data_IF_919626385259
#
_entry.id   IF_919626385259
#
_cell.length_a   1.000
_cell.length_b   1.000
_cell.length_c   1.000
_cell.angle_alpha   90.00
_cell.angle_beta   90.00
_cell.angle_gamma   90.00
#
_symmetry.space_group_name_H-M   'P 1'
#
loop_
_entity.id
_entity.type
_entity.pdbx_description
1 polymer ?
#
# COMPACT_ATOMS: atom_id res chain seq x y z
N UNK A 1 12.99 -56.22 -61.31
CA UNK A 1 12.68 -55.32 -62.82
C UNK A 1 12.59 -53.77 -62.18
N UNK A 2 13.53 -53.36 -62.77
CA UNK A 2 13.73 -52.00 -63.25
C UNK A 2 12.58 -51.02 -62.77
N UNK A 3 12.92 -49.84 -62.96
CA UNK A 3 14.08 -49.08 -64.15
C UNK A 3 14.15 -47.66 -62.90
N UNK A 4 15.52 -46.82 -62.57
CA UNK A 4 16.56 -46.22 -63.61
C UNK A 4 15.55 -45.15 -64.54
N UNK A 5 15.47 -44.05 -63.88
CA UNK A 5 15.35 -42.69 -64.69
C UNK A 5 16.14 -41.86 -64.36
N UNK A 6 17.16 -41.25 -65.15
CA UNK A 6 17.33 -39.85 -65.05
C UNK A 6 16.48 -38.94 -65.78
N UNK A 7 16.57 -37.39 -65.19
CA UNK A 7 16.18 -36.70 -65.54
C UNK A 7 17.54 -35.14 -65.75
N UNK A 8 17.79 -35.36 -66.39
CA UNK A 8 18.44 -34.70 -66.99
C UNK A 8 18.17 -32.44 -67.19
N UNK A 9 18.19 -31.52 -66.63
CA UNK A 9 17.54 -30.40 -66.89
C UNK A 9 19.15 -29.10 -67.07
N UNK A 10 19.11 -28.85 -68.42
CA UNK A 10 20.12 -28.00 -68.46
C UNK A 10 18.84 -26.52 -68.98
N UNK A 11 19.22 -25.30 -68.04
CA UNK A 11 18.72 -24.61 -68.66
C UNK A 11 19.27 -23.07 -68.05
N UNK A 12 19.88 -22.69 -69.28
CA UNK A 12 20.64 -21.54 -69.48
C UNK A 12 20.00 -20.41 -68.75
N UNK A 13 20.92 -19.17 -69.36
CA UNK A 13 20.95 -17.59 -68.99
C UNK A 13 19.93 -17.31 -68.03
N UNK A 14 20.76 -16.44 -66.39
CA UNK A 14 20.95 -14.69 -66.95
C UNK A 14 22.22 -14.24 -66.21
N UNK A 15 22.62 -13.73 -67.04
CA UNK A 15 23.95 -12.52 -66.46
C UNK A 15 23.16 -11.25 -65.71
N UNK A 16 22.78 -11.10 -64.62
CA UNK A 16 22.42 -9.58 -64.32
C UNK A 16 23.83 -8.65 -64.21
N UNK A 17 23.76 -7.60 -64.52
CA UNK A 17 24.78 -6.57 -64.13
C UNK A 17 24.61 -6.09 -62.81
N UNK A 18 25.78 -5.79 -62.01
CA UNK A 18 26.05 -5.44 -61.04
C UNK A 18 26.05 -3.49 -60.92
N UNK A 19 24.99 -2.98 -60.87
CA UNK A 19 25.01 -1.62 -60.49
C UNK A 19 26.14 -1.73 -59.43
N UNK A 20 26.99 -0.71 -59.22
CA UNK A 20 27.74 -0.38 -57.62
C UNK A 20 26.90 0.47 -57.31
N UNK A 21 26.12 0.16 -56.02
CA UNK A 21 25.73 1.49 -54.89
C UNK A 21 26.75 1.78 -54.41
N UNK A 22 27.75 2.58 -54.29
CA UNK A 22 28.44 3.38 -53.37
C UNK A 22 27.66 2.93 -51.97
N UNK A 23 28.06 2.07 -51.14
CA UNK A 23 28.03 1.97 -49.70
C UNK A 23 28.87 2.68 -48.82
N UNK A 24 28.53 3.86 -48.50
CA UNK A 24 29.11 4.64 -47.15
C UNK A 24 29.02 3.95 -46.32
N UNK A 25 30.09 3.22 -46.03
CA UNK A 25 30.88 2.55 -44.49
C UNK A 25 31.40 3.98 -43.88
N UNK A 26 29.90 4.07 -43.03
CA UNK A 26 30.61 5.34 -41.90
C UNK A 26 30.89 3.72 -40.41
N UNK A 27 32.02 3.87 -40.31
CA UNK A 27 32.78 3.12 -39.10
C UNK A 27 32.52 3.27 -38.42
N UNK A 28 31.68 3.04 -36.85
CA UNK A 28 30.97 3.53 -35.78
C UNK A 28 32.51 4.01 -34.65
N UNK A 29 32.73 5.42 -34.97
CA UNK A 29 34.12 5.48 -33.60
C UNK A 29 33.80 4.92 -32.63
N UNK A 30 34.19 4.17 -32.23
CA UNK A 30 34.19 3.83 -30.54
C UNK A 30 34.43 5.21 -29.93
N UNK A 31 33.71 5.39 -29.59
CA UNK A 31 34.27 6.58 -28.24
C UNK A 31 33.86 5.83 -27.09
N UNK A 32 34.81 5.78 -26.47
CA UNK A 32 34.67 5.14 -24.99
C UNK A 32 34.69 6.12 -24.10
N UNK A 33 33.88 6.69 -24.27
CA UNK A 33 33.47 8.42 -23.03
C UNK A 33 33.48 7.51 -21.88
N UNK A 34 34.22 7.52 -21.17
CA UNK A 34 33.81 6.54 -19.75
C UNK A 34 33.08 7.53 -19.13
N UNK A 35 31.89 6.68 -19.54
CA UNK A 35 30.73 7.89 -18.69
C UNK A 35 30.52 7.53 -17.20
N UNK A 36 30.67 8.28 -16.30
CA UNK A 36 31.15 8.53 -14.87
C UNK A 36 29.60 8.02 -14.52
N UNK A 37 29.13 6.63 -14.36
CA UNK A 37 27.76 6.43 -14.08
C UNK A 37 27.59 5.94 -12.76
N UNK A 38 27.57 7.85 -12.06
CA UNK A 38 27.17 7.50 -10.64
C UNK A 38 25.55 7.64 -10.85
N UNK A 39 24.71 6.86 -9.97
CA UNK A 39 23.40 6.55 -10.62
C UNK A 39 22.81 7.99 -9.43
N UNK A 40 21.94 8.06 -10.58
CA UNK A 40 20.78 9.18 -9.99
C UNK A 40 20.41 9.51 -8.71
N UNK A 41 19.83 8.09 -8.46
CA UNK A 41 19.75 8.45 -6.56
C UNK A 41 20.54 9.06 -6.17
N UNK A 42 21.33 9.06 -6.01
CA UNK A 42 22.86 9.96 -4.85
C UNK A 42 22.91 11.51 -4.95
N UNK A 43 22.44 12.34 -5.97
CA UNK A 43 21.30 13.32 -5.83
C UNK A 43 20.10 13.60 -4.95
N UNK A 44 19.45 12.88 -5.17
CA UNK A 44 18.09 12.96 -4.85
C UNK A 44 18.50 13.21 -3.28
N UNK A 45 18.10 14.51 -3.12
CA UNK A 45 18.22 14.75 -1.28
C UNK A 45 17.50 13.95 -0.88
N UNK A 46 18.04 13.66 1.02
CA UNK A 46 17.14 12.83 2.01
C UNK A 46 16.78 13.78 2.59
N UNK A 47 15.24 13.20 3.30
CA UNK A 47 14.55 13.75 3.86
C UNK A 47 14.21 12.94 5.28
N UNK A 48 14.48 13.35 6.54
CA UNK A 48 14.35 12.61 7.34
C UNK A 48 13.07 12.50 8.30
N UNK A 49 12.59 11.57 9.01
CA UNK A 49 11.57 12.05 10.05
C UNK A 49 11.62 11.09 11.20
N UNK A 50 10.92 11.16 12.59
CA UNK A 50 11.20 10.85 13.76
C UNK A 50 9.32 10.56 13.67
N UNK A 51 9.41 8.98 13.97
CA UNK A 51 7.94 8.76 13.76
C UNK A 51 7.44 8.20 14.90
N UNK A 52 6.04 7.69 16.00
CA UNK A 52 6.38 6.96 17.05
C UNK A 52 4.95 5.09 16.84
N UNK A 53 5.88 4.26 16.25
CA UNK A 53 5.37 3.11 16.23
C UNK A 53 4.56 2.82 16.97
N UNK A 54 3.96 3.29 17.97
CA UNK A 54 2.57 2.64 18.53
C UNK A 54 1.42 3.29 18.18
N UNK A 55 1.68 4.18 17.21
CA UNK A 55 0.04 5.82 16.97
C UNK A 55 0.52 5.06 15.48
N UNK A 56 -0.79 5.46 14.94
CA UNK A 56 -0.66 6.02 13.39
C UNK A 56 0.30 7.75 13.06
N UNK A 57 1.17 7.33 11.89
CA UNK A 57 1.74 8.29 11.68
C UNK A 57 1.56 8.55 10.67
N UNK A 58 2.10 10.34 10.15
CA UNK A 58 1.49 10.93 8.69
C UNK A 58 2.58 11.42 8.62
N UNK A 59 3.17 11.42 7.92
CA UNK A 59 4.97 12.18 7.17
C UNK A 59 4.87 13.19 5.79
N UNK A 60 4.60 14.12 5.43
CA UNK A 60 4.54 14.50 3.91
C UNK A 60 6.50 15.15 3.55
N UNK A 61 6.42 14.44 2.48
CA UNK A 61 7.66 15.12 2.11
C UNK A 61 7.29 16.21 1.15
N UNK A 62 9.08 16.70 1.21
CA UNK A 62 8.66 18.19 0.36
C UNK A 62 7.84 18.45 -1.52
N UNK A 63 7.91 17.28 -1.70
CA UNK A 63 7.33 17.34 -3.12
C UNK A 63 5.63 17.17 -3.01
N UNK A 64 4.96 16.99 -1.47
CA UNK A 64 3.70 17.20 -1.20
C UNK A 64 3.53 15.59 -1.22
N UNK A 65 4.43 13.91 -1.48
CA UNK A 65 3.92 12.56 -1.39
C UNK A 65 3.89 12.95 0.21
N UNK A 66 2.64 11.86 0.72
CA UNK A 66 2.16 11.61 2.19
C UNK A 66 2.55 10.07 2.32
N UNK A 67 2.99 9.61 3.32
CA UNK A 67 2.87 8.50 3.88
C UNK A 67 1.95 8.17 5.28
N UNK A 68 1.47 7.36 5.04
CA UNK A 68 1.02 6.65 6.25
C UNK A 68 1.41 5.64 7.13
N UNK A 69 1.85 5.89 8.44
CA UNK A 69 2.26 4.15 8.81
C UNK A 69 1.22 4.41 10.09
N UNK A 70 0.42 2.38 9.89
CA UNK A 70 -0.21 2.40 11.34
C UNK A 70 0.30 1.85 11.84
N UNK A 71 -0.18 2.21 13.43
CA UNK A 71 0.78 1.29 14.39
C UNK A 71 1.13 0.13 14.17
N UNK A 72 2.38 -0.43 15.00
CA UNK A 72 3.08 -1.67 14.81
C UNK A 72 2.84 -1.88 13.33
N UNK A 73 3.42 -1.31 12.42
CA UNK A 73 3.58 -1.87 10.74
C UNK A 73 4.88 -2.32 10.82
N UNK A 74 6.05 -2.32 11.69
CA UNK A 74 7.51 -2.64 11.48
C UNK A 74 7.81 -3.96 12.49
N UNK A 75 8.62 -4.74 11.60
CA UNK A 75 9.78 -5.86 12.57
C UNK A 75 10.91 -5.18 12.64
N UNK A 76 11.59 -6.09 13.69
CA UNK A 76 13.07 -5.82 13.39
C UNK A 76 13.90 -7.09 12.91
N UNK A 77 14.40 -7.54 12.66
CA UNK A 77 15.76 -8.38 11.94
C UNK A 77 15.19 -9.76 12.56
N UNK A 78 14.25 -9.78 13.82
CA UNK A 78 14.44 -11.11 14.47
C UNK A 78 12.84 -11.29 14.37
N UNK A 79 11.76 -10.79 13.94
CA UNK A 79 10.62 -10.39 13.39
C UNK A 79 9.16 -9.84 14.54
N UNK A 80 10.38 -9.38 15.19
CA UNK A 80 9.57 -8.65 16.18
C UNK A 80 9.26 -7.36 16.20
N UNK A 81 7.97 -6.92 16.62
CA UNK A 81 6.75 -5.68 16.40
C UNK A 81 8.60 -4.67 17.03
N UNK A 82 8.30 -3.48 16.38
CA UNK A 82 8.66 -2.49 17.18
C UNK A 82 8.21 -1.63 17.57
N UNK A 83 8.12 -1.02 18.49
CA UNK A 83 7.77 -0.11 19.59
C UNK A 83 8.46 1.24 19.74
N UNK A 84 7.51 2.45 19.48
CA UNK A 84 8.67 3.56 20.33
C UNK A 84 8.60 4.44 19.05
N UNK A 85 9.96 5.28 19.25
CA UNK A 85 10.31 6.58 18.03
C UNK A 85 11.46 5.46 17.08
N UNK A 86 11.01 5.57 15.66
CA UNK A 86 11.61 5.58 14.44
C UNK A 86 11.81 6.15 13.67
N UNK A 87 13.15 6.23 12.86
CA UNK A 87 13.54 6.90 12.12
C UNK A 87 12.83 6.59 10.94
N UNK A 88 12.71 7.45 10.08
CA UNK A 88 12.17 7.61 8.43
C UNK A 88 12.79 8.54 7.69
N UNK A 89 13.72 7.22 6.63
CA UNK A 89 14.49 8.28 5.65
C UNK A 89 13.43 7.93 3.94
N UNK A 90 12.69 9.36 3.57
CA UNK A 90 13.01 9.58 2.55
C UNK A 90 13.59 10.31 1.33
N UNK A 91 13.67 9.32 -0.24
CA UNK A 91 14.02 10.58 -1.01
C UNK A 91 12.79 10.77 -2.40
N UNK A 92 12.55 11.87 -2.68
CA UNK A 92 11.84 11.91 -3.79
C UNK A 92 12.87 12.49 -5.00
N UNK A 93 12.02 11.94 -6.22
CA UNK A 93 12.44 12.29 -7.31
C UNK A 93 11.21 12.67 -8.39
N UNK A 94 10.91 13.78 -8.29
CA UNK A 94 9.36 14.03 -9.74
C UNK A 94 9.85 13.93 -10.97
N UNK A 95 11.56 14.17 -11.00
CA UNK A 95 11.94 14.06 -13.32
C UNK A 95 13.14 13.05 -13.47
N UNK A 96 12.45 11.80 -13.33
CA UNK A 96 13.31 10.85 -13.18
C UNK A 96 12.99 10.17 -14.61
N UNK A 97 12.45 11.13 -15.85
CA UNK A 97 12.10 10.55 -17.37
C UNK A 97 13.66 9.75 -17.77
N UNK A 98 14.31 10.13 -17.60
CA UNK A 98 15.78 10.04 -17.95
C UNK A 98 16.41 8.70 -18.09
N UNK A 99 16.21 8.54 -16.34
CA UNK A 99 16.90 6.92 -15.61
C UNK A 99 16.21 5.96 -15.72
N UNK A 100 14.97 6.38 -15.71
CA UNK A 100 13.43 5.22 -15.81
C UNK A 100 13.75 4.69 -17.06
N UNK A 101 14.12 5.28 -18.09
CA UNK A 101 14.13 4.59 -19.74
C UNK A 101 15.40 3.90 -19.40
N UNK A 102 15.52 3.18 -19.00
CA UNK A 102 17.01 2.35 -18.77
C UNK A 102 16.31 0.76 -19.02
N UNK A 103 14.89 0.57 -18.50
CA UNK A 103 14.36 -0.51 -18.76
C UNK A 103 12.86 -0.30 -18.95
N UNK A 104 11.91 0.59 -18.85
CA UNK A 104 10.22 1.33 -18.45
C UNK A 104 10.14 1.97 -20.07
N UNK A 105 9.18 1.15 -20.70
CA UNK A 105 8.47 1.38 -22.08
C UNK A 105 8.49 2.89 -22.28
N UNK A 106 8.90 3.65 -23.42
CA UNK A 106 8.79 4.81 -23.66
C UNK A 106 7.37 5.43 -23.65
N UNK A 107 6.02 4.45 -23.48
CA UNK A 107 4.79 5.12 -23.35
C UNK A 107 4.66 5.53 -21.82
N UNK A 108 5.19 5.59 -21.13
CA UNK A 108 5.04 5.75 -20.01
C UNK A 108 5.51 7.49 -19.05
N UNK A 109 4.32 7.95 -18.40
CA UNK A 109 4.75 9.09 -17.83
C UNK A 109 5.01 8.66 -16.47
N UNK A 110 6.24 9.00 -15.93
CA UNK A 110 6.16 9.10 -14.61
C UNK A 110 5.51 10.22 -13.84
N UNK A 111 4.87 9.72 -12.41
CA UNK A 111 4.17 10.75 -11.81
C UNK A 111 5.22 10.68 -10.25
N UNK A 112 6.08 9.80 -10.00
CA UNK A 112 7.07 10.37 -9.17
C UNK A 112 8.22 9.13 -8.89
N UNK A 113 9.19 8.77 -8.19
CA UNK A 113 9.85 8.02 -7.92
C UNK A 113 10.30 8.23 -6.89
N UNK A 114 9.92 7.15 -5.73
CA UNK A 114 10.39 7.65 -4.42
C UNK A 114 11.06 6.25 -3.32
N UNK A 115 11.97 6.96 -2.83
CA UNK A 115 12.91 5.77 -2.17
C UNK A 115 12.16 5.41 -0.58
N UNK A 116 12.10 4.97 0.63
CA UNK A 116 11.80 4.98 1.62
C UNK A 116 12.57 3.51 2.63
N UNK A 117 12.87 4.11 3.93
CA UNK A 117 13.49 3.34 4.78
C UNK A 117 13.29 3.51 6.09
N UNK A 118 13.41 2.53 7.06
CA UNK A 118 13.18 3.02 8.61
C UNK A 118 13.89 2.44 9.15
N UNK A 119 14.39 3.16 10.38
CA UNK A 119 15.59 2.87 11.15
C UNK A 119 15.14 3.26 12.65
N UNK A 120 15.61 1.74 14.07
CA UNK A 120 15.22 1.65 14.97
C UNK A 120 16.67 2.11 15.40
N UNK A 121 17.63 2.61 16.47
CA UNK A 121 18.75 2.35 16.65
C UNK A 121 20.20 2.35 15.75
N UNK A 122 20.13 3.32 14.66
CA UNK A 122 20.66 2.92 13.70
C UNK A 122 20.18 0.98 13.04
N UNK A 123 19.31 0.91 13.21
CA UNK A 123 19.34 -0.80 12.51
C UNK A 123 17.88 -0.90 11.60
N UNK A 124 18.05 -0.93 10.51
CA UNK A 124 17.10 -1.03 9.53
C UNK A 124 15.94 -1.93 9.84
N UNK A 125 14.85 -1.61 9.86
CA UNK A 125 13.61 -2.20 9.70
C UNK A 125 12.98 -2.97 8.64
N UNK A 126 11.93 -4.09 8.72
CA UNK A 126 11.27 -4.39 7.92
C UNK A 126 9.44 -3.88 7.95
N UNK A 127 8.95 -3.82 7.17
CA UNK A 127 7.03 -4.01 6.80
C UNK A 127 6.91 -5.09 7.63
N UNK A 128 5.90 -5.26 8.63
CA UNK A 128 5.44 -6.59 8.92
C UNK A 128 4.77 -7.23 8.24
N UNK A 129 4.82 -8.56 8.39
CA UNK A 129 4.33 -9.46 6.88
C UNK A 129 2.43 -9.10 7.07
N UNK A 130 1.82 -9.02 5.79
CA UNK A 130 0.42 -8.39 5.78
C UNK A 130 -0.05 -6.85 6.51
N UNK A 131 0.84 -6.27 6.51
CA UNK A 131 0.91 -4.88 7.01
C UNK A 131 1.37 -3.86 5.52
N UNK A 132 1.05 -3.11 5.58
CA UNK A 132 1.53 -1.94 4.08
C UNK A 132 1.27 -0.64 4.91
N UNK A 133 2.03 0.32 3.99
CA UNK A 133 2.59 1.86 4.12
C UNK A 133 1.66 1.96 2.83
N UNK A 134 1.09 3.38 3.27
CA UNK A 134 -0.21 3.78 2.42
C UNK A 134 1.03 5.12 2.10
N UNK A 135 0.60 5.01 0.89
CA UNK A 135 1.30 6.32 -0.23
C UNK A 135 0.29 7.34 -1.23
N UNK A 136 0.44 8.55 -0.92
CA UNK A 136 -0.63 9.53 -1.32
C UNK A 136 0.25 9.88 -2.18
N UNK A 137 0.31 10.25 -3.35
CA UNK A 137 0.70 11.08 -4.43
C UNK A 137 -0.34 12.36 -5.15
N UNK A 138 -0.35 13.65 -4.64
CA UNK A 138 -0.54 15.10 -5.27
C UNK A 138 -0.44 14.48 -6.95
N UNK A 139 -1.95 14.61 -7.42
CA UNK A 139 -2.10 14.99 -9.43
C UNK A 139 -2.97 16.31 -9.19
N UNK A 140 -2.99 16.36 -10.38
CA UNK A 140 -4.16 17.48 -10.79
C UNK A 140 -5.08 17.13 -11.62
N UNK A 141 -5.26 15.68 -12.05
CA UNK A 141 -6.28 15.01 -12.79
C UNK A 141 -6.47 13.33 -12.36
N UNK A 142 -7.92 13.23 -12.37
CA UNK A 142 -8.11 11.89 -11.76
C UNK A 142 -7.38 11.03 -12.92
N UNK A 143 -6.31 10.48 -12.65
CA UNK A 143 -5.21 9.38 -12.70
C UNK A 143 -6.33 7.79 -13.33
N UNK A 144 -6.59 7.81 -14.60
CA UNK A 144 -6.44 6.08 -14.95
C UNK A 144 -5.23 5.51 -15.11
N UNK A 145 -5.72 4.17 -14.82
CA UNK A 145 -4.59 2.88 -15.66
C UNK A 145 -3.37 3.34 -14.80
N UNK A 146 -2.93 3.61 -13.75
CA UNK A 146 -2.22 3.79 -13.11
C UNK A 146 -1.25 2.35 -12.60
N UNK A 147 0.21 2.44 -12.88
CA UNK A 147 0.85 1.18 -12.94
C UNK A 147 2.04 1.22 -11.69
N UNK A 148 1.95 0.37 -11.21
CA UNK A 148 3.48 0.75 -9.59
C UNK A 148 4.29 -0.27 -9.99
N UNK A 149 5.61 0.38 -10.19
CA UNK A 149 6.43 -0.56 -9.64
C UNK A 149 7.67 -0.83 -9.15
N UNK A 150 8.18 -1.51 -8.84
CA UNK A 150 8.70 -2.26 -7.89
C UNK A 150 10.68 -1.66 -8.13
N UNK A 151 11.38 -1.29 -7.81
CA UNK A 151 12.22 -1.08 -8.14
C UNK A 151 13.81 -2.15 -6.86
N UNK A 152 14.64 -2.51 -7.73
CA UNK A 152 15.50 -3.42 -7.01
C UNK A 152 17.09 -2.96 -7.78
N UNK A 153 18.19 -2.45 -6.54
CA UNK A 153 19.30 -2.21 -6.75
C UNK A 153 20.24 -3.37 -7.08
N UNK A 154 20.96 -3.10 -8.61
CA UNK A 154 21.65 -4.51 -8.40
C UNK A 154 23.14 -3.33 -9.84
N UNK A 155 24.24 -3.96 -8.88
CA UNK A 155 25.22 -2.86 -9.41
C UNK A 155 25.16 -1.51 -9.67
N UNK A 156 25.11 -0.87 -8.74
CA UNK A 156 24.45 0.71 -8.60
C UNK A 156 23.56 1.40 -9.58
N UNK A 157 22.68 0.17 -10.60
CA UNK A 157 21.47 0.51 -11.33
C UNK A 157 20.15 0.34 -10.35
N UNK A 158 19.31 0.74 -11.12
CA UNK A 158 17.87 0.68 -10.05
C UNK A 158 16.70 -0.07 -11.71
N UNK A 159 16.66 -1.62 -11.03
CA UNK A 159 16.02 -2.20 -11.77
C UNK A 159 14.93 -2.31 -11.80
N UNK A 160 13.85 -2.52 -12.63
CA UNK A 160 12.41 -2.06 -12.29
C UNK A 160 11.25 -2.81 -12.75
N UNK A 161 10.35 -3.61 -11.95
CA UNK A 161 9.46 -4.58 -12.03
C UNK A 161 8.30 -4.38 -11.87
N UNK A 162 7.37 -4.22 -12.72
CA UNK A 162 6.02 -3.95 -12.79
C UNK A 162 5.26 -5.32 -12.16
N UNK A 163 4.37 -4.01 -10.76
CA UNK A 163 3.74 -5.48 -9.68
C UNK A 163 2.66 -5.34 -10.07
N UNK A 164 1.61 -4.86 -11.59
CA UNK A 164 0.66 -4.84 -12.04
C UNK A 164 -0.18 -3.39 -11.46
N UNK A 165 -1.00 -2.71 -12.80
CA UNK A 165 -1.65 -2.04 -12.12
C UNK A 165 -2.97 -1.68 -11.01
N UNK A 166 -2.94 -0.79 -10.49
CA UNK A 166 -3.63 -0.71 -9.46
C UNK A 166 -4.97 0.19 -9.47
N UNK A 167 -6.18 -0.60 -9.31
CA UNK A 167 -7.30 0.60 -9.13
C UNK A 167 -6.90 0.78 -8.21
N UNK A 168 -7.43 1.93 -8.03
CA UNK A 168 -7.32 3.02 -6.38
C UNK A 168 -8.52 2.74 -5.56
N UNK A 169 -8.43 2.15 -4.71
CA UNK A 169 -9.04 2.03 -3.72
C UNK A 169 -9.62 3.37 -2.37
N UNK A 170 -10.22 3.51 -1.90
CA UNK A 170 -10.46 4.41 -0.55
C UNK A 170 -9.68 3.57 0.13
N UNK A 171 -8.74 4.55 1.39
CA UNK A 171 -8.25 4.09 2.82
C UNK A 171 -9.76 3.88 3.66
N UNK A 172 -9.44 2.49 3.47
CA UNK A 172 -10.17 1.89 4.87
C UNK A 172 -9.56 1.43 5.72
N UNK A 173 -8.88 1.59 7.15
CA UNK A 173 -8.11 1.16 8.12
C UNK A 173 -8.67 -0.21 8.25
N UNK A 174 -7.94 -1.18 8.29
CA UNK A 174 -8.82 -2.23 8.87
C UNK A 174 -9.47 -2.51 9.89
N UNK A 175 -10.64 -2.61 10.41
CA UNK A 175 -11.21 -2.73 11.09
C UNK A 175 -11.41 -4.27 11.94
N UNK A 176 -10.30 -4.56 12.95
CA UNK A 176 -9.53 -5.87 13.76
C UNK A 176 -10.77 -6.64 14.26
N UNK A 177 -12.19 -6.11 13.73
CA UNK A 177 -13.29 -6.54 14.11
C UNK A 177 -14.50 -6.94 13.18
N UNK A 178 -14.35 -6.87 12.23
CA UNK A 178 -15.08 -6.46 10.67
C UNK A 178 -15.70 -7.64 10.94
N UNK A 179 -15.17 -9.06 10.53
CA UNK A 179 -15.28 -10.20 10.70
C UNK A 179 -16.67 -10.41 11.65
N UNK A 180 -15.94 -10.57 12.86
CA UNK A 180 -16.81 -10.75 14.03
C UNK A 180 -18.42 -10.24 14.18
N UNK A 181 -18.13 -8.94 13.53
CA UNK A 181 -19.55 -8.11 13.61
C UNK A 181 -20.57 -8.75 11.86
N UNK A 182 -19.50 -9.14 11.02
CA UNK A 182 -20.95 -9.54 9.65
C UNK A 182 -21.24 -10.96 10.43
N UNK A 183 -20.82 -11.90 11.17
CA UNK A 183 -21.35 -13.02 11.67
C UNK A 183 -22.33 -12.55 12.84
N UNK A 184 -22.63 -11.39 13.30
CA UNK A 184 -23.57 -10.84 13.79
C UNK A 184 -24.73 -9.93 13.19
N UNK A 185 -24.25 -10.02 11.60
CA UNK A 185 -25.04 -8.91 11.39
C UNK A 185 -25.01 -7.81 11.32
N UNK A 186 -24.08 -7.03 12.05
CA UNK A 186 -24.20 -6.11 12.55
C UNK A 186 -23.13 -4.91 11.15
N UNK A 187 -23.82 -4.19 10.72
CA UNK A 187 -23.58 -3.14 9.85
C UNK A 187 -22.49 -2.59 10.52
N UNK A 188 -21.17 -1.74 9.99
CA UNK A 188 -20.07 -1.07 10.43
C UNK A 188 -20.56 0.51 10.07
N UNK A 189 -21.51 1.28 11.15
CA UNK A 189 -21.49 2.19 10.98
C UNK A 189 -21.70 3.02 12.42
N UNK A 190 -21.42 3.50 12.79
CA UNK A 190 -21.38 4.76 14.18
C UNK A 190 -23.14 4.27 14.93
N UNK A 191 -24.40 4.77 14.37
CA UNK A 191 -25.56 4.66 14.62
C UNK A 191 -25.28 3.27 14.71
N UNK A 192 -25.38 2.29 14.00
CA UNK A 192 -25.76 0.30 14.35
C UNK A 192 -24.89 -0.20 15.33
N UNK A 193 -23.21 0.54 15.46
CA UNK A 193 -22.79 0.39 16.74
C UNK A 193 -23.10 0.43 17.74
N UNK A 194 -23.77 1.93 17.89
CA UNK A 194 -24.13 2.28 19.22
C UNK A 194 -25.45 1.55 19.69
N UNK A 195 -26.46 1.45 18.57
CA UNK A 195 -27.52 0.55 19.47
C UNK A 195 -27.11 -0.77 19.61
N UNK A 196 -26.18 -1.36 18.95
CA UNK A 196 -26.11 -2.85 19.34
C UNK A 196 -25.19 -2.65 20.46
N UNK A 197 -24.53 -1.79 20.86
CA UNK A 197 -23.66 -1.44 22.25
C UNK A 197 -24.61 -1.42 22.74
N UNK A 198 -26.06 -0.19 22.88
CA UNK A 198 -26.92 -0.09 24.04
C UNK A 198 -27.20 -1.79 24.76
N UNK A 199 -28.07 -2.01 23.19
CA UNK A 199 -28.84 -3.42 23.66
C UNK A 199 -27.85 -4.76 23.86
N UNK A 200 -26.79 -4.78 23.77
CA UNK A 200 -25.75 -5.82 24.31
C UNK A 200 -25.36 -5.23 26.00
N UNK A 201 -25.15 -4.42 25.93
CA UNK A 201 -24.46 -3.85 27.66
C UNK A 201 -25.76 -3.85 28.12
N UNK A 202 -26.91 -3.66 27.75
CA UNK A 202 -28.49 -3.63 28.80
C UNK A 202 -28.46 -5.19 29.01
N UNK A 203 -28.39 -6.01 28.25
CA UNK A 203 -28.94 -7.46 28.05
C UNK A 203 -27.87 -8.25 29.13
N UNK A 204 -26.29 -7.79 28.69
CA UNK A 204 -24.94 -8.56 29.98
C UNK A 204 -25.77 -7.71 31.47
N UNK A 205 -25.80 -6.09 31.23
CA UNK A 205 -26.37 -6.02 33.02
C UNK A 205 -27.29 -6.50 33.51
N UNK A 206 -28.54 -6.77 32.67
CA UNK A 206 -29.50 -8.27 33.12
C UNK A 206 -28.91 -9.54 33.42
N UNK A 207 -28.15 -9.95 32.25
CA UNK A 207 -27.58 -11.05 33.12
C UNK A 207 -27.06 -11.50 34.26
N UNK A 208 -25.97 -10.00 34.70
CA UNK A 208 -24.82 -10.01 35.68
C UNK A 208 -26.35 -9.60 37.15
N UNK A 209 -26.99 -8.48 36.97
CA UNK A 209 -27.85 -8.41 38.14
C UNK A 209 -28.93 -9.56 38.35
N UNK A 210 -29.77 -10.34 37.67
CA UNK A 210 -30.10 -11.43 38.26
C UNK A 210 -30.11 -12.76 37.77
N UNK A 211 -28.69 -13.09 37.24
CA UNK A 211 -28.91 -14.56 37.04
C UNK A 211 -27.25 -14.72 37.81
N UNK A 212 -27.38 -15.86 38.38
CA UNK A 212 -25.82 -16.48 39.08
C UNK A 212 -25.76 -17.64 38.30
N UNK A 213 -24.06 -18.11 38.33
CA UNK A 213 -23.71 -19.07 37.50
C UNK A 213 -23.77 -20.14 38.64
N UNK A 214 -24.08 -21.11 38.32
CA UNK A 214 -24.28 -22.22 38.70
C UNK A 214 -23.98 -23.27 37.67
N UNK A 215 -22.77 -24.09 38.23
CA UNK A 215 -21.95 -25.19 37.39
C UNK A 215 -21.67 -24.57 35.72
N UNK A 216 -22.41 -25.05 34.57
CA UNK A 216 -22.51 -24.50 33.07
C UNK A 216 -23.36 -23.57 32.60
N UNK A 217 -24.31 -22.77 33.73
CA UNK A 217 -25.84 -22.24 33.23
C UNK A 217 -26.02 -20.91 34.37
N UNK A 218 -26.01 -19.70 33.44
CA UNK A 218 -26.61 -18.52 34.09
C UNK A 218 -28.19 -18.88 34.85
N UNK A 219 -28.06 -19.09 35.77
CA UNK A 219 -30.01 -19.05 36.37
C UNK A 219 -30.10 -18.35 37.18
N UNK A 220 -31.47 -18.02 36.98
CA UNK A 220 -32.40 -16.78 37.25
C UNK A 220 -32.10 -16.62 38.91
N UNK A 221 -31.73 -15.84 39.42
CA UNK A 221 -31.74 -15.22 40.78
C UNK A 221 -33.03 -14.86 41.21
N UNK A 222 -33.92 -16.29 41.70
CA UNK A 222 -35.27 -16.59 42.09
C UNK A 222 -35.41 -15.38 43.26
N UNK A 223 -36.47 -14.27 42.87
CA UNK A 223 -36.99 -13.34 43.74
C UNK A 223 -37.52 -14.35 44.88
N UNK A 224 -38.16 -14.05 45.94
CA UNK A 224 -38.69 -15.10 46.99
C UNK A 224 -39.96 -15.77 46.06
N UNK A 225 -40.84 -15.39 44.96
CA UNK A 225 -42.08 -15.44 44.76
C UNK A 225 -42.20 -16.26 43.72
N UNK A 226 -41.17 -16.61 43.12
CA UNK A 226 -40.93 -17.04 40.94
C UNK A 226 -40.24 -18.08 41.65
N UNK A 227 -40.71 -18.86 41.13
CA UNK A 227 -40.17 -20.66 40.59
C UNK A 227 -39.92 -20.77 38.69
N UNK A 228 -39.26 -19.91 38.72
CA UNK A 228 -38.85 -19.97 36.85
C UNK A 228 -37.35 -20.62 36.77
N UNK A 229 -36.62 -21.81 35.83
CA UNK A 229 -35.85 -22.09 35.32
C UNK A 229 -35.24 -21.33 33.57
N UNK A 230 -35.22 -20.02 33.82
CA UNK A 230 -34.71 -19.86 32.61
C UNK A 230 -33.69 -19.41 33.14
N UNK A 231 -32.62 -20.67 31.94
CA UNK A 231 -30.84 -20.71 32.39
C UNK A 231 -30.48 -20.83 30.97
N UNK A 232 -29.57 -20.06 31.33
CA UNK A 232 -28.68 -19.69 29.55
C UNK A 232 -27.33 -20.35 29.78
N UNK A 233 -26.80 -21.40 28.69
CA UNK A 233 -25.82 -21.89 28.58
C UNK A 233 -24.57 -20.57 28.77
N UNK A 234 -23.33 -21.02 29.54
CA UNK A 234 -22.05 -20.14 29.45
C UNK A 234 -21.51 -19.74 28.64
N UNK A 235 -21.73 -20.89 27.65
CA UNK A 235 -21.05 -20.51 26.23
C UNK A 235 -22.15 -18.93 25.08
N UNK A 236 -23.21 -19.33 25.41
CA UNK A 236 -24.28 -18.30 24.78
C UNK A 236 -24.06 -16.89 25.76
N UNK A 237 -23.67 -16.83 26.89
CA UNK A 237 -23.48 -15.66 27.29
C UNK A 237 -21.67 -14.93 26.93
N UNK A 238 -20.75 -15.80 26.66
CA UNK A 238 -19.69 -15.63 26.78
C UNK A 238 -19.74 -15.10 25.04
N UNK A 239 -20.43 -15.71 24.18
CA UNK A 239 -20.69 -14.91 22.50
C UNK A 239 -21.22 -14.42 22.63
N UNK A 240 -21.91 -13.62 23.46
CA UNK A 240 -22.91 -12.39 23.91
C UNK A 240 -21.40 -11.21 24.48
N UNK A 241 -20.83 -11.55 24.96
CA UNK A 241 -20.06 -10.81 25.36
C UNK A 241 -18.74 -10.28 24.68
N UNK A 242 -18.16 -11.40 23.61
CA UNK A 242 -17.22 -11.52 22.66
C UNK A 242 -18.20 -10.07 21.32
N UNK A 243 -18.93 -10.46 21.38
CA UNK A 243 -19.85 -9.56 20.86
C UNK A 243 -19.81 -8.02 21.13
N UNK A 244 -19.86 -7.80 22.60
CA UNK A 244 -20.22 -6.37 22.95
C UNK A 244 -18.45 -5.67 22.80
N UNK A 245 -17.16 -7.23 23.25
CA UNK A 245 -16.14 -6.39 23.05
C UNK A 245 -15.59 -5.89 21.23
N UNK A 246 -15.93 -6.55 20.44
CA UNK A 246 -16.07 -6.67 19.01
C UNK A 246 -16.54 -5.28 18.46
N UNK A 247 -17.75 -4.69 19.05
CA UNK A 247 -18.47 -3.44 19.30
C UNK A 247 -17.82 -2.47 19.78
N UNK A 248 -17.09 -2.69 20.75
CA UNK A 248 -16.01 -1.48 21.50
C UNK A 248 -15.05 -1.23 20.56
N UNK A 249 -14.34 -2.56 20.48
CA UNK A 249 -12.95 -2.53 19.52
C UNK A 249 -13.54 -1.30 17.93
N UNK A 250 -15.02 -2.33 17.39
CA UNK A 250 -15.25 -0.97 16.07
C UNK A 250 -15.25 0.48 16.91
N UNK A 251 -15.84 0.64 17.30
CA UNK A 251 -15.91 2.20 18.00
C UNK A 251 -14.89 2.98 18.25
N UNK A 252 -13.89 1.96 18.98
CA UNK A 252 -12.80 2.90 18.73
C UNK A 252 -11.95 3.25 17.71
N UNK A 253 -11.90 1.81 16.63
CA UNK A 253 -11.56 2.16 15.17
C UNK A 253 -12.58 3.30 14.60
N UNK A 254 -13.50 3.19 14.18
CA UNK A 254 -14.56 4.60 14.16
C UNK A 254 -13.77 5.81 14.53
N UNK A 255 -13.56 5.80 15.41
CA UNK A 255 -13.11 6.90 16.53
C UNK A 255 -11.85 7.49 15.89
N UNK A 256 -10.61 6.53 15.54
CA UNK A 256 -9.44 6.48 15.24
C UNK A 256 -9.54 6.74 13.77
N UNK A 257 -9.82 6.46 12.86
CA UNK A 257 -10.55 6.48 11.56
C UNK A 257 -10.90 7.89 11.40
N UNK A 258 -12.23 8.57 12.40
CA UNK A 258 -12.24 9.90 12.01
C UNK A 258 -11.12 10.84 12.77
N UNK A 259 -10.49 10.53 13.83
CA UNK A 259 -9.04 11.28 13.90
C UNK A 259 -8.16 11.33 12.15
N UNK A 260 -8.18 10.33 11.83
CA UNK A 260 -6.83 9.99 11.05
C UNK A 260 -7.44 10.46 10.03
N UNK A 261 -8.88 10.56 9.53
CA UNK A 261 -8.82 11.60 7.95
C UNK A 261 -8.93 13.35 8.65
N UNK A 262 -9.34 13.49 9.88
CA UNK A 262 -9.11 15.16 9.75
C UNK A 262 -7.61 15.38 9.92
N UNK A 263 -6.43 14.52 10.46
CA UNK A 263 -5.03 14.96 10.35
C UNK A 263 -4.66 14.84 9.11
N UNK A 264 -5.48 13.76 8.34
CA UNK A 264 -4.36 13.59 7.08
C UNK A 264 -5.20 15.09 6.46
N UNK A 265 -6.09 15.02 6.66
CA UNK A 265 -6.55 16.23 5.84
C UNK A 265 -6.00 18.10 5.99
N UNK A 266 -5.69 17.56 7.29
CA UNK A 266 -5.34 19.00 7.92
C UNK A 266 -3.38 19.15 7.72
N UNK A 267 -3.14 17.85 7.67
CA UNK A 267 -1.61 17.93 6.84
C UNK A 267 -1.15 18.27 5.45
N UNK A 268 -2.42 17.59 4.89
CA UNK A 268 -2.33 18.05 3.58
C UNK A 268 -2.31 19.24 3.43
N UNK A 269 -3.79 20.01 3.58
CA UNK A 269 -3.70 21.59 3.59
C UNK A 269 -2.64 21.85 4.59
N UNK A 270 -1.78 22.05 5.16
CA UNK A 270 -0.91 22.53 5.15
C UNK A 270 0.36 22.34 4.69
N UNK A 271 0.54 20.93 3.41
CA UNK A 271 1.72 20.66 2.99
C UNK A 271 1.32 21.77 1.73
N UNK A 272 0.38 21.64 1.25
CA UNK A 272 -0.60 23.07 0.16
C UNK A 272 -0.21 24.14 0.26
N UNK A 273 -0.56 25.09 1.05
CA UNK A 273 0.32 26.08 1.77
C UNK A 273 1.41 26.32 1.53
N UNK A 274 2.21 25.40 1.53
CA UNK A 274 3.57 25.85 1.16
C UNK A 274 4.35 24.99 -0.28
N UNK A 275 3.29 24.43 -0.58
CA UNK A 275 3.61 23.96 -2.10
C UNK A 275 3.40 25.23 -2.69
N UNK A 276 4.41 24.75 -4.21
CA UNK A 276 4.12 26.56 -4.99
C UNK A 276 3.34 26.10 -5.82
N UNK A 277 2.35 27.66 -5.78
CA UNK A 277 1.16 27.83 -6.74
C UNK A 277 1.09 27.22 -7.75
N UNK A 278 2.35 27.75 -8.81
CA UNK A 278 2.37 27.79 -9.85
C UNK A 278 2.50 26.24 -10.60
N UNK A 279 2.81 25.04 -9.52
CA UNK A 279 1.99 24.21 -10.36
C UNK A 279 1.15 23.02 -9.99
N UNK A 280 -0.04 23.31 -9.26
CA UNK A 280 -1.03 22.84 -9.13
C UNK A 280 -2.80 23.48 -9.18
N UNK A 281 -3.71 22.71 -10.02
CA UNK A 281 -4.98 22.82 -10.56
C UNK A 281 -5.53 23.26 -8.85
N UNK A 282 -6.32 23.64 -8.79
CA UNK A 282 -7.80 24.14 -7.51
C UNK A 282 -8.01 23.01 -6.78
N UNK A 283 -8.20 21.68 -7.17
CA UNK A 283 -8.81 20.45 -7.16
C UNK A 283 -8.09 19.22 -7.28
N UNK A 284 -7.10 18.51 -6.07
CA UNK A 284 -5.84 17.44 -6.37
C UNK A 284 -7.31 16.75 -6.01
N UNK A 285 -6.78 15.51 -6.59
CA UNK A 285 -7.59 14.05 -6.33
C UNK A 285 -5.94 13.36 -5.90
N UNK A 286 -6.47 12.51 -4.69
CA UNK A 286 -5.56 11.97 -4.00
C UNK A 286 -5.34 10.43 -4.26
N UNK A 287 -4.76 9.58 -4.80
CA UNK A 287 -4.90 8.06 -4.88
C UNK A 287 -3.64 7.34 -4.27
N UNK A 288 -3.88 6.02 -3.32
CA UNK A 288 -3.18 5.67 -2.55
C UNK A 288 -2.86 4.46 -3.04
N UNK A 289 -1.67 3.77 -2.48
CA UNK A 289 -0.48 2.71 -2.84
C UNK A 289 -0.49 2.20 -1.56
N UNK A 290 -0.75 0.81 -1.33
CA UNK A 290 -0.60 -0.03 -0.28
C UNK A 290 1.04 -0.41 -1.15
N UNK A 291 1.83 -0.51 -0.02
CA UNK A 291 3.57 -0.61 -0.06
C UNK A 291 3.47 -1.82 0.85
N UNK A 292 4.13 -3.25 0.16
CA UNK A 292 4.29 -4.26 1.66
C UNK A 292 5.74 -4.26 1.85
N UNK A 293 6.56 -3.90 1.22
CA UNK A 293 8.18 -3.58 1.30
C UNK A 293 8.79 -2.45 1.18
N UNK A 294 9.65 -2.06 2.18
CA UNK A 294 10.27 -1.00 1.91
C UNK A 294 11.33 -0.92 0.76
N UNK A 295 11.76 0.21 -0.01
CA UNK A 295 12.82 0.65 -1.15
C UNK A 295 12.27 1.29 -2.13
N UNK A 296 12.94 0.87 -3.52
CA UNK A 296 12.80 1.60 -4.51
C UNK A 296 11.02 2.14 -5.28
N UNK A 297 10.60 2.55 -5.71
CA UNK A 297 9.11 2.82 -6.05
C UNK A 297 8.75 3.98 -7.10
N UNK A 298 8.12 3.89 -8.60
CA UNK A 298 7.73 4.58 -9.27
C UNK A 298 6.16 4.05 -9.57
N UNK A 299 5.71 5.30 -9.82
CA UNK A 299 4.68 5.34 -9.71
C UNK A 299 4.24 6.10 -11.52
N UNK A 300 3.52 5.43 -12.19
CA UNK A 300 3.25 5.73 -13.42
C UNK A 300 2.38 5.80 -14.20
N UNK A 301 2.19 6.69 -15.78
CA UNK A 301 0.49 6.29 -16.16
C UNK A 301 1.30 5.63 -17.55
N UNK A 302 0.33 4.64 -18.14
CA UNK A 302 0.68 4.77 -19.32
C UNK A 302 -0.40 5.60 -20.46
N UNK A 303 0.43 6.33 -21.22
CA UNK A 303 -0.48 6.68 -22.20
C UNK A 303 -0.86 6.17 -23.24
N UNK A 304 -2.08 5.70 -23.41
CA UNK A 304 -2.88 5.05 -24.27
C UNK A 304 -3.76 6.16 -25.35
#
# INVERSE_FOLDING_TARGET
MKYLFFILVIGLFACEKKEKHQENTHKPQKDSTKVNTKPFWHDVASQEFVINADSTNIIVGENGVFFVFLPQCFTDSTEKIVQGKVQIQVKEAQKVLDSLQTNIQTDVQTLGVFYLEAFQDNKKLKIKDQESIWIGVPYTEKLKNIDFWKGSMIKNTIVWKNEASYQIKPIKMPNPSEKVLLEYGIAINEASLQKSHQETSHFLKQVDEKFVLKGNKYVYKPSAKEAYEEAWDVSFINKIRQKLKAIETSQKYLKEQTIFNKLKNEKIEQAWKNYPQNRVSTNPIFNEFPIEQMGWFAISKTMK
#
